data_IF_546641468122
#
_entry.id   IF_546641468122
#
_cell.length_a   1.000
_cell.length_b   1.000
_cell.length_c   1.000
_cell.angle_alpha   90.00
_cell.angle_beta   90.00
_cell.angle_gamma   90.00
#
_symmetry.space_group_name_H-M   'P 1'
#
loop_
_entity.id
_entity.type
_entity.pdbx_description
1 polymer ?
#
# COMPACT_ATOMS: atom_id res chain seq x y z
N UNK A 1 13.48 -7.36 10.63
CA UNK A 1 12.91 -5.62 11.24
C UNK A 1 11.58 -5.58 11.61
N UNK A 2 11.09 -4.91 12.40
CA UNK A 2 10.14 -4.76 13.59
C UNK A 2 8.90 -4.11 13.06
N UNK A 3 7.40 -5.14 13.37
CA UNK A 3 6.26 -4.13 12.75
C UNK A 3 6.20 -3.10 13.30
N UNK A 4 5.96 -1.87 12.99
CA UNK A 4 6.02 -0.43 13.47
C UNK A 4 4.69 -0.61 14.55
N UNK A 5 3.49 -0.90 14.23
CA UNK A 5 2.24 -0.93 14.86
C UNK A 5 2.40 -2.20 16.17
N UNK A 6 2.83 -3.54 15.64
CA UNK A 6 3.24 -4.42 16.86
C UNK A 6 4.05 -3.68 17.95
N UNK A 7 5.13 -3.21 17.70
CA UNK A 7 6.09 -2.35 18.39
C UNK A 7 5.30 -1.58 19.50
N UNK A 8 4.88 -0.56 18.43
CA UNK A 8 3.31 0.42 19.49
C UNK A 8 2.70 -0.59 20.65
N UNK A 9 2.63 -1.29 20.80
CA UNK A 9 1.84 -2.01 21.65
C UNK A 9 2.71 -2.84 22.29
N UNK A 10 3.79 -3.26 22.21
CA UNK A 10 4.81 -3.60 23.18
C UNK A 10 5.19 -5.35 22.50
N UNK A 11 4.84 -5.41 22.02
CA UNK A 11 5.02 -6.99 20.79
C UNK A 11 6.19 -6.91 20.26
N UNK A 12 6.80 -8.16 20.43
CA UNK A 12 8.35 -8.07 18.91
C UNK A 12 7.57 -9.28 18.14
N UNK A 13 7.23 -8.63 16.85
CA UNK A 13 6.67 -8.91 15.71
C UNK A 13 7.39 -8.85 14.59
N UNK A 14 7.85 -9.46 13.48
CA UNK A 14 8.78 -9.11 12.66
C UNK A 14 7.73 -8.78 11.46
N UNK A 15 8.63 -7.63 10.59
CA UNK A 15 7.45 -7.04 9.60
C UNK A 15 7.98 -7.61 8.20
N UNK A 16 7.23 -8.12 7.73
CA UNK A 16 7.80 -8.75 6.29
C UNK A 16 7.38 -8.22 4.52
N UNK A 17 6.90 -6.45 4.96
CA UNK A 17 7.46 -5.85 3.92
C UNK A 17 6.92 -4.34 4.71
N UNK A 18 7.21 -3.48 3.66
CA UNK A 18 7.12 -1.76 4.12
C UNK A 18 6.15 -0.93 3.72
N UNK A 19 5.41 -0.34 4.04
CA UNK A 19 3.93 1.03 3.31
C UNK A 19 4.99 1.43 2.70
N UNK A 20 4.57 1.29 1.17
CA UNK A 20 5.17 2.54 0.13
C UNK A 20 5.08 3.80 0.35
N UNK A 21 3.95 4.13 1.32
CA UNK A 21 3.96 5.72 1.46
C UNK A 21 4.77 6.19 2.88
N UNK A 22 4.82 5.20 3.65
CA UNK A 22 5.59 5.78 5.10
C UNK A 22 6.64 5.51 5.23
N UNK A 23 6.91 4.25 4.89
CA UNK A 23 8.01 3.67 5.18
C UNK A 23 8.09 2.45 6.64
N UNK A 24 6.63 2.49 7.41
CA UNK A 24 6.71 1.72 8.14
C UNK A 24 6.87 -0.01 8.21
N UNK A 25 7.93 -0.64 8.45
CA UNK A 25 7.63 -1.89 8.45
C UNK A 25 6.54 -2.92 9.06
N UNK A 26 5.77 -3.69 8.52
CA UNK A 26 4.53 -4.11 8.77
C UNK A 26 4.62 -5.72 8.51
N UNK A 27 3.91 -6.42 9.71
CA UNK A 27 3.99 -7.88 10.05
C UNK A 27 2.46 -7.89 8.72
N UNK A 28 1.68 -9.73 8.42
CA UNK A 28 0.53 -9.97 7.79
C UNK A 28 -0.23 -9.44 8.19
N UNK A 29 -0.78 -9.13 9.21
CA UNK A 29 -1.98 -8.79 10.03
C UNK A 29 -1.64 -7.01 9.91
N UNK A 30 -1.10 -6.55 9.63
CA UNK A 30 -1.24 -5.01 9.41
C UNK A 30 -0.79 -4.78 8.21
N UNK A 31 -0.65 -5.18 7.54
CA UNK A 31 -0.72 -5.26 6.23
C UNK A 31 -2.11 -4.96 5.18
N UNK A 32 -2.03 -3.45 3.87
CA UNK A 32 -2.83 -3.78 3.53
C UNK A 32 -2.48 -3.76 2.03
N UNK A 33 -2.96 -4.79 1.22
CA UNK A 33 -2.61 -5.17 -0.28
C UNK A 33 -3.83 -4.51 -1.20
N UNK A 34 -3.19 -3.50 -1.89
CA UNK A 34 -4.45 -2.58 -2.52
C UNK A 34 -3.85 -2.82 -3.89
N UNK A 35 -4.52 -3.75 -4.94
CA UNK A 35 -4.12 -3.46 -5.82
C UNK A 35 -4.53 -1.85 -6.95
N UNK A 36 -3.81 -1.32 -7.67
CA UNK A 36 -3.93 -0.13 -8.51
C UNK A 36 -4.03 -0.52 -9.98
N UNK A 37 -4.82 0.02 -10.72
CA UNK A 37 -4.96 0.16 -12.40
C UNK A 37 -4.01 0.75 -12.75
N UNK A 38 -3.30 0.04 -13.72
CA UNK A 38 -2.43 0.92 -14.68
C UNK A 38 -3.01 1.17 -15.66
N UNK A 39 -2.82 2.45 -16.12
CA UNK A 39 -2.96 2.79 -17.37
C UNK A 39 -1.99 3.36 -18.36
N UNK A 40 -1.66 2.98 -19.25
CA UNK A 40 -1.05 3.63 -20.42
C UNK A 40 -1.71 3.84 -21.59
N UNK A 41 -0.33 4.96 -22.39
CA UNK A 41 -0.71 5.87 -22.75
C UNK A 41 -0.74 7.31 -22.03
N UNK A 42 -1.02 8.20 -22.94
CA UNK A 42 -1.01 9.76 -22.54
C UNK A 42 -0.74 10.86 -23.80
N UNK A 43 -0.67 12.37 -23.73
CA UNK A 43 -0.74 12.99 -24.66
C UNK A 43 0.40 12.78 -25.80
N UNK A 44 0.31 12.94 -26.67
CA UNK A 44 -0.79 12.71 -27.29
C UNK A 44 -2.02 11.46 -27.85
N UNK A 45 -1.14 10.53 -27.47
CA UNK A 45 -1.72 9.25 -27.31
C UNK A 45 -3.46 8.85 -26.30
N UNK A 46 -4.37 8.20 -27.01
CA UNK A 46 -5.51 7.99 -25.60
C UNK A 46 -5.13 7.35 -24.53
N UNK A 47 -5.33 7.21 -23.40
CA UNK A 47 -5.23 6.75 -22.06
C UNK A 47 -5.74 4.84 -22.44
N UNK A 48 -5.42 3.80 -22.48
CA UNK A 48 -5.87 2.76 -21.94
C UNK A 48 -5.35 1.97 -20.73
N UNK A 49 -6.34 1.56 -20.32
CA UNK A 49 -6.65 0.27 -18.86
C UNK A 49 -5.96 -0.63 -19.38
N UNK A 50 -5.20 -1.29 -18.67
CA UNK A 50 -4.18 -2.39 -18.69
C UNK A 50 -5.09 -3.29 -18.27
N UNK A 51 -5.29 -4.75 -18.31
CA UNK A 51 -5.48 -5.52 -17.62
C UNK A 51 -5.15 -6.22 -16.73
N UNK A 52 -3.68 -5.55 -16.55
CA UNK A 52 -3.10 -6.17 -14.81
C UNK A 52 -3.10 -4.81 -14.16
N UNK A 53 -2.80 -5.89 -12.85
CA UNK A 53 -2.84 -4.38 -12.09
C UNK A 53 -1.60 -4.81 -11.10
N UNK A 54 -1.15 -3.17 -10.64
CA UNK A 54 0.25 -3.80 -9.81
C UNK A 54 -0.42 -3.65 -8.31
N UNK A 55 0.15 -4.66 -7.22
CA UNK A 55 -0.23 -4.69 -5.77
C UNK A 55 0.61 -3.60 -5.27
N UNK A 56 0.24 -3.02 -4.17
CA UNK A 56 0.37 -1.66 -3.63
C UNK A 56 0.42 -2.33 -2.08
N UNK A 57 1.61 -2.55 -1.17
CA UNK A 57 1.57 -2.56 0.10
C UNK A 57 1.67 -1.17 1.10
N UNK A 58 0.80 -1.29 1.56
CA UNK A 58 0.26 -0.22 2.70
C UNK A 58 -0.14 -0.32 4.04
N UNK A 59 0.41 0.19 4.63
CA UNK A 59 -0.65 0.18 6.43
C UNK A 59 -1.96 0.85 6.12
N UNK A 60 -2.68 0.25 7.18
CA UNK A 60 -4.45 0.54 7.58
C UNK A 60 -4.38 2.35 7.42
N UNK A 61 -3.22 3.11 7.84
CA UNK A 61 -3.62 4.59 7.85
C UNK A 61 -3.48 5.05 6.70
N UNK A 62 -2.50 5.19 5.60
CA UNK A 62 -1.63 5.57 4.31
C UNK A 62 -3.72 4.87 3.68
N UNK A 63 -3.59 3.82 3.65
CA UNK A 63 -4.67 2.91 2.70
C UNK A 63 -6.18 3.81 3.05
N UNK A 64 -6.71 4.19 4.12
CA UNK A 64 -7.77 4.92 4.70
C UNK A 64 -7.50 6.61 4.31
N UNK A 65 -6.87 7.15 4.29
CA UNK A 65 -6.51 8.31 3.75
C UNK A 65 -6.17 8.93 2.55
N UNK A 66 -5.96 7.50 1.45
CA UNK A 66 -6.51 7.18 -0.28
C UNK A 66 -7.51 7.24 -0.49
N UNK A 67 -8.08 5.88 0.38
CA UNK A 67 -9.34 5.75 0.35
C UNK A 67 -10.59 7.58 0.38
N UNK A 68 -9.91 7.87 1.36
CA UNK A 68 -11.05 9.34 1.93
C UNK A 68 -10.43 10.23 0.83
N UNK A 69 -9.35 10.40 0.10
CA UNK A 69 -9.08 11.44 -1.17
C UNK A 69 -9.71 11.16 -2.43
N UNK A 70 -10.00 9.95 -2.75
CA UNK A 70 -10.95 9.42 -3.75
C UNK A 70 -12.64 9.64 -4.21
N UNK A 71 -12.83 10.10 -3.22
CA UNK A 71 -14.34 10.56 -3.01
C UNK A 71 -14.39 11.95 -3.13
#
# INVERSE_FOLDING_TARGET
MKCYVCAKEGKDTEAIAICIVCGMGLCEDHIVHEELEVWTGGYPFPAEKLDETLPRILCQRCYNAIKAAEK
#
